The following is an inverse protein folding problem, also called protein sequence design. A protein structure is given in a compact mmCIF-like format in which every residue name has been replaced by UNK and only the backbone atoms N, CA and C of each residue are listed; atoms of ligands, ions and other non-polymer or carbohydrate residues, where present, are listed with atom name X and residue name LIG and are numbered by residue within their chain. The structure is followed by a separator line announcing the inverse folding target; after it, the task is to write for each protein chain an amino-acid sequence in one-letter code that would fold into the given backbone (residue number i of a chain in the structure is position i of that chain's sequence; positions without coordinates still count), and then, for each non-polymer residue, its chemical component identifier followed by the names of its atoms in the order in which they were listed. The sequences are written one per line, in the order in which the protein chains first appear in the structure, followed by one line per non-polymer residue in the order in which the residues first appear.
data_IF_480308802279
#
_entry.id   IF_480308802279
#
_cell.length_a   1.000
_cell.length_b   1.000
_cell.length_c   1.000
_cell.angle_alpha   90.00
_cell.angle_beta   90.00
_cell.angle_gamma   90.00
#
_symmetry.space_group_name_H-M   'P 1'
#
loop_
_entity.id
_entity.type
_entity.pdbx_description
1 polymer ?
#
# COMPACT_ATOMS: atom_id res chain seq x y z
N UNK A 1 -14.46 3.73 10.10
CA UNK A 1 -13.99 3.44 8.84
C UNK A 1 -15.15 2.82 8.53
N UNK A 2 -15.89 3.46 7.13
CA UNK A 2 -16.94 2.74 6.53
C UNK A 2 -16.20 1.22 5.91
N UNK A 3 -17.12 0.29 6.22
CA UNK A 3 -16.49 -1.05 5.32
C UNK A 3 -18.13 -1.30 4.81
N UNK A 4 -17.57 -1.99 3.29
CA UNK A 4 -18.45 -2.58 2.44
C UNK A 4 -18.24 -4.11 1.78
N UNK A 5 -19.00 -4.88 1.91
CA UNK A 5 -19.69 -5.69 1.55
C UNK A 5 -19.50 -6.11 -0.24
N UNK A 6 -19.25 -6.82 -0.94
CA UNK A 6 -18.97 -7.08 -2.40
C UNK A 6 -20.03 -6.61 -3.47
N UNK A 7 -21.58 -6.76 -2.58
CA UNK A 7 -22.69 -5.87 -3.39
C UNK A 7 -22.69 -4.22 -3.47
N UNK A 8 -22.14 -3.96 -2.63
CA UNK A 8 -22.03 -2.31 -2.82
C UNK A 8 -20.56 -1.60 -3.12
N UNK A 9 -19.39 -2.57 -3.19
CA UNK A 9 -18.31 -2.07 -3.43
C UNK A 9 -18.13 -1.46 -4.67
N UNK A 10 -18.91 -1.89 -5.74
CA UNK A 10 -18.51 -0.43 -7.13
C UNK A 10 -19.34 0.04 -6.38
N UNK A 11 -20.02 0.94 -5.94
CA UNK A 11 -20.58 2.00 -5.80
C UNK A 11 -20.26 3.23 -4.81
N UNK A 12 -19.27 2.50 -3.60
CA UNK A 12 -18.38 2.51 -3.14
C UNK A 12 -16.90 3.33 -3.49
N UNK A 13 -16.68 2.44 -4.31
CA UNK A 13 -15.89 2.57 -5.19
C UNK A 13 -15.51 3.65 -6.26
N UNK A 14 -16.88 3.85 -6.70
CA UNK A 14 -17.54 5.05 -7.65
C UNK A 14 -17.26 6.46 -6.87
N UNK A 15 -18.00 6.16 -5.68
CA UNK A 15 -18.02 7.64 -4.65
C UNK A 15 -17.05 7.91 -4.50
N UNK A 16 -16.01 7.22 -4.12
CA UNK A 16 -14.53 7.18 -3.46
C UNK A 16 -13.84 8.20 -4.44
N UNK A 17 -13.60 7.79 -6.07
CA UNK A 17 -13.17 8.59 -6.90
C UNK A 17 -13.72 9.69 -7.46
N UNK A 18 -15.54 9.80 -7.26
CA UNK A 18 -16.05 10.80 -7.76
C UNK A 18 -15.39 11.87 -6.08
N UNK A 19 -15.59 11.45 -5.26
CA UNK A 19 -14.65 12.45 -4.03
C UNK A 19 -13.66 13.24 -4.30
N UNK A 20 -12.93 12.16 -4.91
CA UNK A 20 -11.06 13.00 -5.31
C UNK A 20 -10.92 13.43 -6.08
N UNK A 21 -11.61 12.88 -7.54
CA UNK A 21 -11.22 12.99 -8.41
C UNK A 21 -12.63 13.54 -9.42
N UNK A 22 -13.65 14.73 -9.16
CA UNK A 22 -15.18 14.48 -9.98
C UNK A 22 -14.72 14.54 -11.10
N UNK A 23 -13.82 14.58 -11.83
CA UNK A 23 -13.87 15.07 -13.25
C UNK A 23 -13.34 13.89 -13.99
N UNK A 24 -12.80 12.25 -13.14
CA UNK A 24 -12.03 10.96 -13.44
C UNK A 24 -13.16 10.83 -14.87
N UNK A 25 -12.75 10.27 -16.05
CA UNK A 25 -13.10 9.19 -17.03
C UNK A 25 -14.16 8.22 -16.45
N UNK A 26 -15.10 8.48 -16.66
CA UNK A 26 -16.06 7.32 -16.44
C UNK A 26 -15.58 5.51 -17.02
N UNK A 27 -15.24 5.90 -18.24
CA UNK A 27 -14.51 4.67 -19.06
C UNK A 27 -13.48 4.06 -18.07
N UNK A 28 -12.82 5.08 -17.74
CA UNK A 28 -11.23 4.30 -16.88
C UNK A 28 -11.65 4.23 -15.71
N UNK A 29 -13.33 4.80 -14.74
CA UNK A 29 -13.42 4.16 -13.55
C UNK A 29 -13.70 2.85 -13.60
N UNK A 30 -14.77 2.48 -14.43
CA UNK A 30 -15.14 1.06 -14.74
C UNK A 30 -14.03 -0.07 -15.04
N UNK A 31 -13.18 0.56 -15.85
CA UNK A 31 -11.80 -0.45 -15.90
C UNK A 31 -11.19 -0.69 -14.82
N UNK A 32 -10.65 0.61 -13.95
CA UNK A 32 -10.22 0.43 -12.57
C UNK A 32 -11.01 -0.50 -11.93
N UNK A 33 -12.52 -0.18 -11.47
CA UNK A 33 -13.15 -0.96 -10.91
C UNK A 33 -13.11 -2.18 -11.08
N UNK A 34 -13.23 -2.43 -12.53
CA UNK A 34 -12.98 -4.16 -13.00
C UNK A 34 -11.59 -4.86 -12.91
N UNK A 35 -10.74 -4.05 -12.80
CA UNK A 35 -9.08 -4.58 -12.26
C UNK A 35 -9.17 -4.41 -10.52
N UNK A 36 -9.90 -3.89 -10.14
CA UNK A 36 -9.35 -4.05 -8.07
C UNK A 36 -10.01 -5.05 -7.73
N UNK A 37 -11.17 -5.76 -8.50
CA UNK A 37 -11.77 -7.16 -8.27
C UNK A 37 -10.73 -8.07 -8.24
N UNK A 38 -9.69 -8.17 -9.20
CA UNK A 38 -8.39 -8.64 -10.14
C UNK A 38 -7.14 -8.54 -9.03
N UNK A 39 -7.22 -7.42 -8.24
CA UNK A 39 -6.15 -6.89 -8.22
C UNK A 39 -5.48 -8.20 -6.94
N UNK A 40 -6.26 -8.50 -6.27
CA UNK A 40 -5.90 -9.49 -5.17
C UNK A 40 -5.73 -11.21 -5.41
N UNK A 41 -5.73 -11.35 -6.68
CA UNK A 41 -5.50 -12.37 -7.05
C UNK A 41 -4.65 -12.58 -8.72
N UNK A 42 -4.09 -11.41 -8.58
CA UNK A 42 -3.27 -11.04 -9.44
C UNK A 42 -1.94 -12.25 -9.56
N UNK A 43 -1.54 -13.11 -10.77
CA UNK A 43 -0.40 -14.30 -10.34
C UNK A 43 0.12 -14.30 -11.84
N UNK A 44 1.62 -14.01 -11.71
CA UNK A 44 2.37 -14.26 -12.85
C UNK A 44 3.02 -15.26 -12.74
N UNK A 45 3.75 -16.54 -13.64
CA UNK A 45 4.27 -17.42 -13.41
C UNK A 45 4.35 -18.35 -11.89
N UNK A 46 3.23 -18.39 -11.37
CA UNK A 46 3.06 -18.96 -9.95
C UNK A 46 3.17 -18.11 -8.80
N UNK A 47 3.67 -16.97 -9.22
CA UNK A 47 4.44 -15.68 -8.23
C UNK A 47 2.57 -14.95 -7.95
N UNK A 48 2.61 -14.76 -7.01
CA UNK A 48 1.55 -13.58 -6.60
C UNK A 48 1.64 -12.35 -6.90
N UNK A 49 1.48 -11.45 -7.28
CA UNK A 49 2.17 -10.00 -7.21
C UNK A 49 0.53 -8.69 -6.64
N UNK A 50 1.68 -7.92 -5.80
CA UNK A 50 0.65 -7.26 -4.95
C UNK A 50 1.01 -5.79 -5.38
N UNK A 51 0.33 -5.04 -7.00
CA UNK A 51 1.06 -3.98 -7.49
C UNK A 51 0.15 -3.04 -6.71
N UNK A 52 1.09 -2.16 -5.73
CA UNK A 52 1.02 -0.83 -5.49
C UNK A 52 0.55 0.54 -6.55
N UNK A 53 -0.77 1.15 -7.07
CA UNK A 53 -0.70 1.77 -8.19
C UNK A 53 -1.31 3.42 -7.21
N UNK A 54 -1.00 4.14 -7.81
CA UNK A 54 -0.67 5.60 -7.84
C UNK A 54 -1.71 6.10 -8.81
N UNK A 55 -2.76 7.12 -8.86
CA UNK A 55 -4.08 7.49 -9.45
C UNK A 55 -3.51 9.10 -9.53
N UNK A 56 -2.99 10.42 -10.25
CA UNK A 56 -2.85 11.63 -10.09
C UNK A 56 -3.00 12.02 -11.17
N UNK A 57 -3.39 13.53 -11.21
CA UNK A 57 -3.50 14.06 -12.31
C UNK A 57 -1.64 15.16 -13.25
N UNK A 58 -0.84 14.90 -11.69
CA UNK A 58 0.49 15.42 -12.16
C UNK A 58 1.80 14.79 -10.98
N UNK A 59 1.76 13.84 -11.26
CA UNK A 59 2.86 12.88 -10.55
C UNK A 59 4.27 13.45 -10.48
N UNK A 60 5.08 14.63 -10.99
CA UNK A 60 5.79 15.20 -11.10
C UNK A 60 6.01 16.57 -9.75
N UNK A 61 4.58 16.24 -9.46
CA UNK A 61 4.12 17.61 -8.61
C UNK A 61 4.34 16.53 -7.20
N UNK A 62 4.28 15.58 -7.02
CA UNK A 62 4.17 14.71 -5.93
C UNK A 62 5.23 14.20 -5.28
N UNK A 63 6.14 13.62 -6.93
CA UNK A 63 7.66 13.48 -6.74
C UNK A 63 8.63 14.46 -6.11
N UNK A 64 8.58 15.72 -6.08
CA UNK A 64 9.04 16.88 -6.12
C UNK A 64 8.66 17.61 -4.56
N UNK A 65 7.25 17.16 -3.88
CA UNK A 65 6.81 17.15 -3.22
C UNK A 65 7.36 16.18 -2.19
N UNK A 66 6.95 15.30 -2.05
CA UNK A 66 7.96 14.13 -1.38
C UNK A 66 9.45 14.06 -1.42
N UNK A 67 10.36 14.31 -2.45
CA UNK A 67 11.67 14.19 -2.36
C UNK A 67 12.28 12.48 -2.49
N UNK A 68 13.41 12.42 -3.03
CA UNK A 68 14.17 11.35 -2.95
C UNK A 68 13.30 10.01 -3.87
N UNK A 69 12.85 10.37 -4.53
CA UNK A 69 12.28 9.66 -5.81
C UNK A 69 12.46 9.78 -7.01
N UNK A 70 12.63 7.79 -7.30
CA UNK A 70 12.69 7.76 -8.95
C UNK A 70 11.36 7.39 -9.60
N UNK A 71 10.89 8.37 -10.86
CA UNK A 71 10.14 7.51 -11.40
C UNK A 71 10.76 7.24 -13.23
N UNK A 72 10.21 6.67 -13.57
CA UNK A 72 10.44 6.04 -15.28
C UNK A 72 9.12 6.19 -15.95
N UNK A 73 8.44 7.06 -16.97
CA UNK A 73 7.55 6.51 -17.87
C UNK A 73 7.93 5.72 -18.69
N UNK A 74 6.88 4.81 -19.03
CA UNK A 74 6.82 3.88 -20.03
C UNK A 74 5.88 3.95 -21.26
N UNK A 75 4.57 4.30 -21.21
CA UNK A 75 3.93 3.95 -21.44
C UNK A 75 3.06 5.76 -21.85
N UNK A 76 2.43 5.85 -22.72
CA UNK A 76 2.11 7.06 -23.14
C UNK A 76 0.70 6.73 -24.06
N UNK A 77 -0.59 6.62 -23.79
CA UNK A 77 -1.85 6.92 -24.38
C UNK A 77 -3.08 7.58 -24.64
N UNK A 78 -3.42 7.87 -25.99
CA UNK A 78 -4.56 9.46 -26.20
C UNK A 78 -5.38 8.97 -25.66
N UNK A 79 -6.05 7.62 -24.67
CA UNK A 79 -7.14 6.99 -24.44
C UNK A 79 -7.06 6.12 -23.40
N UNK A 80 -7.83 6.09 -22.33
CA UNK A 80 -8.23 4.85 -21.38
C UNK A 80 -7.94 3.06 -22.13
N UNK A 81 -8.05 2.89 -23.51
CA UNK A 81 -8.60 1.42 -23.76
C UNK A 81 -7.24 0.25 -23.77
N UNK A 82 -5.54 1.34 -23.63
CA UNK A 82 -5.04 0.13 -23.19
C UNK A 82 -4.68 0.05 -21.35
N UNK A 83 -5.54 0.67 -20.69
CA UNK A 83 -5.37 0.51 -19.54
C UNK A 83 -5.01 -0.88 -19.06
N UNK A 84 -6.06 -1.66 -18.91
CA UNK A 84 -5.62 -3.48 -18.57
C UNK A 84 -4.49 -3.79 -18.98
N UNK A 85 -3.81 -3.64 -20.53
CA UNK A 85 -2.97 -3.88 -20.88
C UNK A 85 -1.85 -3.36 -20.63
N UNK A 86 -1.47 -2.13 -20.18
CA UNK A 86 -0.34 -1.52 -19.74
C UNK A 86 -0.74 -1.91 -18.14
N UNK A 87 -1.60 -2.26 -17.43
CA UNK A 87 -1.04 -2.48 -15.69
C UNK A 87 -1.01 -4.23 -15.91
N UNK A 88 -1.13 -4.88 -16.83
CA UNK A 88 -0.25 -6.30 -16.88
C UNK A 88 1.08 -6.21 -17.19
N UNK A 89 1.28 -5.06 -18.50
CA UNK A 89 2.82 -4.98 -18.44
C UNK A 89 3.41 -4.46 -17.34
N UNK A 90 3.25 -3.68 -16.44
CA UNK A 90 3.57 -3.14 -15.48
C UNK A 90 3.99 -3.49 -13.70
N UNK A 91 2.71 -4.88 -13.80
CA UNK A 91 2.77 -5.54 -12.10
C UNK A 91 3.73 -6.13 -12.08
N UNK A 92 4.49 -6.92 -13.23
CA UNK A 92 5.82 -7.55 -13.04
C UNK A 92 6.91 -6.74 -12.23
N UNK A 93 7.14 -5.17 -12.29
CA UNK A 93 8.03 -4.55 -11.50
C UNK A 93 7.29 -4.42 -10.63
N UNK A 94 6.29 -4.84 -9.66
CA UNK A 94 6.10 -4.81 -8.49
C UNK A 94 6.87 -5.68 -7.23
N UNK A 95 7.41 -6.58 -8.21
CA UNK A 95 8.39 -7.74 -7.39
C UNK A 95 9.13 -7.25 -7.12
N UNK A 96 10.27 -6.47 -7.25
CA UNK A 96 11.14 -5.21 -7.27
C UNK A 96 10.68 -4.18 -6.56
N UNK A 97 10.17 -4.31 -5.94
CA UNK A 97 9.33 -2.46 -5.21
C UNK A 97 9.40 -1.54 -5.60
N UNK A 98 8.94 -1.71 -7.17
CA UNK A 98 8.54 -0.87 -8.05
C UNK A 98 6.79 -0.60 -7.53
N UNK A 99 6.36 0.94 -7.56
CA UNK A 99 4.85 1.14 -7.82
C UNK A 99 4.20 1.14 -8.85
N UNK A 100 3.52 1.41 -9.24
CA UNK A 100 2.61 2.05 -10.64
C UNK A 100 2.07 3.26 -10.25
N UNK A 101 2.48 3.82 -11.09
CA UNK A 101 0.93 5.45 -11.34
C UNK A 101 0.78 5.26 -12.72
N UNK A 102 -0.13 5.80 -12.77
CA UNK A 102 -1.48 6.19 -13.39
C UNK A 102 -2.07 7.55 -13.54
N UNK A 103 -1.34 8.38 -14.27
CA UNK A 103 -1.45 9.89 -14.59
C UNK A 103 -2.84 10.09 -15.71
N UNK A 104 -3.61 10.66 -15.08
CA UNK A 104 -4.95 11.36 -16.23
C UNK A 104 -4.83 12.59 -16.08
N UNK A 105 -4.84 12.86 -17.63
CA UNK A 105 -4.26 14.48 -18.12
C UNK A 105 -5.86 14.73 -18.28
N UNK A 106 -6.28 15.95 -17.83
CA UNK A 106 -7.54 16.47 -18.51
C UNK A 106 -7.74 16.50 -20.07
N UNK A 107 -6.85 16.38 -20.80
CA UNK A 107 -7.07 16.23 -22.41
C UNK A 107 -7.75 15.11 -22.73
N UNK A 108 -7.81 14.11 -21.97
CA UNK A 108 -8.05 12.50 -22.13
C UNK A 108 -7.01 11.34 -22.15
N UNK A 109 -5.89 12.06 -22.24
CA UNK A 109 -4.69 10.96 -22.24
C UNK A 109 -4.14 10.96 -20.84
N UNK A 110 -3.13 9.54 -21.08
CA UNK A 110 -2.81 8.91 -19.73
C UNK A 110 -1.44 8.31 -20.39
N UNK A 111 -0.82 8.86 -18.86
CA UNK A 111 0.80 8.38 -18.82
C UNK A 111 0.87 7.32 -17.65
N UNK A 112 1.23 6.59 -18.12
CA UNK A 112 1.44 5.24 -16.86
C UNK A 112 3.31 5.26 -16.64
N UNK A 113 3.99 4.39 -15.38
CA UNK A 113 4.92 4.40 -15.59
C UNK A 113 5.21 3.53 -13.60
N UNK A 114 6.32 3.44 -13.77
CA UNK A 114 6.91 2.54 -12.29
C UNK A 114 7.22 3.79 -11.73
N UNK A 115 7.55 4.13 -10.38
CA UNK A 115 8.03 4.98 -9.28
C UNK A 115 8.15 4.22 -7.94
N UNK A 116 9.93 4.82 -7.32
CA UNK A 116 10.31 4.33 -6.47
C UNK A 116 11.09 5.36 -5.68
N UNK A 117 11.06 5.08 -3.98
CA UNK A 117 11.42 5.72 -3.73
C UNK A 117 12.82 4.98 -2.94
N UNK A 118 13.64 6.27 -3.03
CA UNK A 118 15.05 5.96 -2.73
C UNK A 118 15.72 6.20 -1.07
N UNK A 119 14.51 6.03 -0.46
CA UNK A 119 14.99 6.39 1.08
C UNK A 119 15.59 5.46 1.81
N UNK A 120 15.97 5.86 2.47
CA UNK A 120 16.78 4.70 3.54
C UNK A 120 15.53 3.99 3.97
N UNK A 121 15.78 2.39 5.03
CA UNK A 121 14.85 1.31 5.08
C UNK A 121 14.57 2.37 6.64
N UNK A 122 15.47 3.27 7.12
CA UNK A 122 14.85 3.59 8.68
C UNK A 122 14.13 5.68 8.39
N UNK A 123 13.49 5.23 6.97
CA UNK A 123 12.26 6.46 6.68
C UNK A 123 11.57 6.07 6.31
N UNK A 124 10.36 6.77 6.05
CA UNK A 124 9.36 6.31 5.49
C UNK A 124 9.10 6.10 4.24
N UNK A 125 8.37 5.33 3.51
CA UNK A 125 8.00 5.02 1.96
C UNK A 125 7.63 6.33 1.47
N UNK A 126 7.71 6.61 -0.05
CA UNK A 126 7.21 7.15 -0.72
C UNK A 126 5.72 7.42 -0.17
N UNK A 127 4.93 6.49 -0.46
CA UNK A 127 3.62 6.71 -0.45
C UNK A 127 2.86 7.08 1.34
N UNK A 128 3.89 6.41 2.01
CA UNK A 128 3.09 7.11 3.54
C UNK A 128 3.76 8.51 3.47
N UNK A 129 4.81 8.85 2.97
CA UNK A 129 5.30 10.49 2.71
C UNK A 129 4.09 11.83 1.93
N UNK A 130 3.98 10.90 1.14
CA UNK A 130 2.32 11.54 0.08
C UNK A 130 1.36 12.05 0.83
N UNK A 131 1.13 11.11 1.63
CA UNK A 131 -0.39 11.22 2.37
C UNK A 131 -0.05 12.30 3.72
N UNK A 132 1.10 12.20 4.43
CA UNK A 132 1.82 12.95 5.37
C UNK A 132 1.99 14.48 5.04
N UNK A 133 2.65 15.00 3.55
CA UNK A 133 2.88 15.95 3.48
C UNK A 133 1.53 17.10 3.36
N UNK A 134 1.51 17.73 4.36
CA UNK A 134 0.37 19.12 4.52
C UNK A 134 0.04 19.86 2.97
N UNK A 135 1.18 19.76 2.27
CA UNK A 135 1.49 21.02 1.43
C UNK A 135 0.97 20.37 -0.17
N UNK A 136 1.22 19.22 -0.04
CA UNK A 136 0.56 18.29 -0.91
C UNK A 136 -1.01 18.59 -0.86
N UNK A 137 -1.48 18.24 0.59
CA UNK A 137 -3.15 18.27 0.68
C UNK A 137 -3.31 19.49 0.85
N UNK A 138 -2.61 20.94 0.36
CA UNK A 138 -3.38 22.07 0.47
C UNK A 138 -3.59 22.33 -0.51
N UNK A 139 -3.31 21.85 -1.80
CA UNK A 139 -3.26 21.88 -3.21
C UNK A 139 -4.73 21.18 -3.79
N UNK A 140 -5.45 20.35 -3.37
CA UNK A 140 -6.80 19.82 -3.51
C UNK A 140 -7.78 20.22 -4.81
N UNK A 141 -7.99 21.28 -4.88
CA UNK A 141 -8.21 21.65 -6.01
C UNK A 141 -7.32 21.64 -7.42
N UNK A 142 -6.46 21.18 -7.27
CA UNK A 142 -5.45 21.73 -8.62
C UNK A 142 -4.74 20.38 -8.84
N UNK A 143 -4.69 19.74 -7.80
CA UNK A 143 -4.11 18.23 -7.29
C UNK A 143 -5.13 17.15 -6.95
N UNK A 144 -5.38 15.75 -7.31
CA UNK A 144 -5.69 14.77 -6.89
C UNK A 144 -4.64 13.66 -6.83
N UNK A 145 -4.51 13.05 -5.84
CA UNK A 145 -4.06 11.29 -5.71
C UNK A 145 -4.82 10.56 -4.96
N UNK A 146 -5.24 9.08 -5.48
CA UNK A 146 -5.48 7.97 -4.58
C UNK A 146 -4.64 7.20 -5.33
N UNK A 147 -4.19 5.95 -4.07
CA UNK A 147 -3.48 4.92 -3.96
C UNK A 147 -4.44 3.76 -3.87
N UNK A 148 -4.33 2.78 -4.46
CA UNK A 148 -4.72 1.43 -4.47
C UNK A 148 -3.29 0.80 -4.11
N UNK A 149 -4.02 -0.34 -2.87
CA UNK A 149 -2.81 -1.35 -2.31
C UNK A 149 -3.48 -2.55 -2.17
N UNK A 150 -2.95 -3.72 -2.53
CA UNK A 150 -4.02 -4.91 -2.20
C UNK A 150 -3.14 -4.90 -0.98
N UNK A 151 -3.48 -5.27 0.28
CA UNK A 151 -3.34 -5.06 1.72
C UNK A 151 -3.48 -6.85 2.05
N UNK A 152 -4.07 -7.86 1.27
CA UNK A 152 -4.65 -9.20 1.87
C UNK A 152 -4.45 -10.05 0.41
N UNK A 153 -4.80 -11.00 0.63
CA UNK A 153 -5.91 -11.73 -0.34
C UNK A 153 -6.92 -11.83 -1.23
N UNK A 154 -7.90 -10.87 -0.06
CA UNK A 154 -8.84 -10.50 -0.41
C UNK A 154 -9.27 -8.99 -0.29
N UNK A 155 -8.74 -8.64 0.47
CA UNK A 155 -8.82 -6.88 0.61
C UNK A 155 -8.18 -5.68 -0.08
N UNK A 156 -8.70 -4.98 -0.48
CA UNK A 156 -7.89 -3.70 -1.14
C UNK A 156 -8.24 -2.17 -0.16
N UNK A 157 -6.97 -1.40 -0.09
CA UNK A 157 -7.16 -0.11 0.51
C UNK A 157 -6.92 0.83 -0.44
N UNK A 158 -8.03 1.78 -0.42
CA UNK A 158 -7.73 3.00 -1.64
C UNK A 158 -8.10 3.95 -0.23
N UNK A 159 -6.13 5.38 -0.59
CA UNK A 159 -5.93 6.19 -0.02
C UNK A 159 -5.91 7.29 -0.59
N UNK A 160 -7.20 8.41 -0.40
CA UNK A 160 -7.07 10.04 -1.12
C UNK A 160 -5.96 10.53 -0.32
N UNK A 161 -5.31 11.66 -1.20
CA UNK A 161 -4.78 12.54 -0.51
C UNK A 161 -5.95 13.55 0.13
N UNK A 162 -6.81 13.62 -0.04
CA UNK A 162 -7.61 14.29 0.71
C UNK A 162 -7.67 13.80 2.17
N UNK A 163 -7.46 12.79 2.81
CA UNK A 163 -7.42 11.85 3.92
C UNK A 163 -8.39 10.95 3.86
N UNK A 164 -9.32 10.90 3.41
CA UNK A 164 -10.11 9.52 3.08
C UNK A 164 -9.51 8.15 2.86
N UNK A 165 -10.02 7.07 3.31
CA UNK A 165 -9.71 6.05 3.66
C UNK A 165 -11.11 4.86 2.77
N UNK A 166 -11.09 4.15 2.26
CA UNK A 166 -11.67 3.00 2.09
C UNK A 166 -11.10 1.81 1.77
N UNK A 167 -11.86 0.54 2.41
CA UNK A 167 -11.29 -0.68 2.42
C UNK A 167 -12.31 -1.45 1.55
N UNK A 168 -12.25 -2.44 0.80
CA UNK A 168 -12.78 -3.19 0.28
C UNK A 168 -12.60 -4.81 0.43
N UNK A 169 -13.43 -5.34 0.90
CA UNK A 169 -12.86 -7.04 1.31
C UNK A 169 -13.60 -7.40 0.40
N UNK A 170 -13.45 -8.63 -0.38
CA UNK A 170 -14.02 -9.69 -1.14
C UNK A 170 -14.33 -10.85 -0.93
N UNK A 171 -14.10 -11.09 0.75
CA UNK A 171 -13.95 -11.77 1.52
C UNK A 171 -15.51 -12.45 2.02
N UNK A 172 -16.23 -13.55 1.75
CA UNK A 172 -17.35 -13.95 2.60
C UNK A 172 -17.64 -13.75 4.38
N UNK A 173 -16.17 -13.46 4.77
CA UNK A 173 -16.25 -13.77 6.03
C UNK A 173 -16.23 -12.90 7.07
N UNK A 174 -17.72 -13.18 7.77
CA UNK A 174 -17.90 -11.84 8.90
C UNK A 174 -16.68 -11.51 9.39
N UNK A 175 -15.55 -11.06 9.16
CA UNK A 175 -14.64 -10.76 10.09
C UNK A 175 -14.43 -9.16 10.41
N UNK A 176 -13.99 -9.07 11.80
CA UNK A 176 -13.42 -7.14 11.59
C UNK A 176 -12.11 -7.59 10.56
N UNK A 177 -12.20 -6.95 9.78
CA UNK A 177 -11.10 -6.53 9.48
C UNK A 177 -10.05 -5.52 9.94
N UNK A 178 -9.33 -6.19 10.64
CA UNK A 178 -7.62 -5.77 11.29
C UNK A 178 -7.08 -4.95 10.24
N UNK A 179 -7.03 -3.32 10.64
CA UNK A 179 -5.95 -2.56 9.83
C UNK A 179 -4.63 -3.07 10.10
N UNK A 180 -4.08 -3.57 8.74
CA UNK A 180 -2.71 -4.43 8.92
C UNK A 180 -2.05 -3.16 9.27
N UNK A 181 -1.77 -2.24 8.92
CA UNK A 181 -0.84 -1.55 9.57
C UNK A 181 -0.88 -0.85 10.69
N UNK A 182 -2.10 -1.36 11.30
CA UNK A 182 -2.47 -1.11 12.86
C UNK A 182 -1.88 -2.01 13.70
N UNK A 183 -2.20 -2.99 13.12
CA UNK A 183 -1.43 -4.73 13.26
C UNK A 183 0.17 -4.45 13.48
N UNK A 184 0.88 -4.22 12.68
CA UNK A 184 2.32 -4.11 12.70
C UNK A 184 2.61 -2.88 13.03
N UNK A 185 2.42 -1.90 13.45
CA UNK A 185 2.50 -0.95 14.55
C UNK A 185 2.59 -1.09 16.16
N UNK A 186 1.41 -1.72 16.40
CA UNK A 186 1.33 -2.03 17.29
C UNK A 186 2.35 -3.64 18.24
N UNK A 187 2.77 -4.40 17.13
CA UNK A 187 3.85 -5.57 17.53
C UNK A 187 5.10 -5.04 17.27
N UNK A 188 5.49 -3.91 16.69
CA UNK A 188 6.49 -3.19 16.35
C UNK A 188 6.90 -2.42 17.81
N UNK A 189 5.68 -1.55 18.72
CA UNK A 189 5.55 -0.99 19.91
C UNK A 189 5.34 -1.78 21.06
N UNK A 190 5.44 -3.16 20.52
CA UNK A 190 5.42 -4.25 22.14
C UNK A 190 6.48 -4.53 21.74
N UNK A 191 7.37 -4.70 20.74
CA UNK A 191 8.42 -5.31 20.69
C UNK A 191 10.14 -4.24 21.02
N UNK A 192 9.42 -3.30 21.04
CA UNK A 192 10.52 -2.57 21.43
C UNK A 192 10.06 -1.56 22.85
N UNK A 193 8.89 -1.76 23.32
CA UNK A 193 8.49 -1.17 24.64
C UNK A 193 9.60 -0.55 25.22
N UNK A 194 10.36 -1.49 25.94
CA UNK A 194 11.02 -1.15 26.73
C UNK A 194 12.64 -1.35 26.35
N UNK A 195 12.70 -0.52 25.28
CA UNK A 195 14.27 -0.48 24.76
C UNK A 195 14.84 0.64 25.72
N UNK A 196 15.83 0.67 25.71
CA UNK A 196 16.23 2.36 26.88
C UNK A 196 17.21 3.22 25.91
N UNK A 197 16.82 3.94 24.72
CA UNK A 197 17.42 5.10 23.93
C UNK A 197 16.97 6.30 23.64
N UNK A 198 17.41 7.08 23.02
CA UNK A 198 16.68 8.57 22.78
C UNK A 198 15.37 8.33 21.70
N UNK A 199 14.23 9.19 22.07
CA UNK A 199 13.28 8.96 21.37
C UNK A 199 13.53 9.41 19.77
N UNK A 200 14.38 9.94 19.33
CA UNK A 200 14.94 10.20 17.65
C UNK A 200 15.09 8.50 17.48
N UNK A 201 15.69 8.32 18.12
CA UNK A 201 16.80 6.44 18.00
C UNK A 201 15.55 5.41 18.15
N UNK A 202 14.83 5.35 18.65
CA UNK A 202 13.50 5.05 18.92
C UNK A 202 12.70 4.74 17.79
N UNK A 203 12.64 5.68 17.35
CA UNK A 203 11.39 5.95 16.11
C UNK A 203 12.33 5.38 15.08
N UNK A 204 13.43 5.68 14.50
CA UNK A 204 14.22 5.50 13.42
C UNK A 204 14.03 3.76 13.67
N UNK A 205 14.46 3.11 14.91
CA UNK A 205 14.49 1.77 15.08
C UNK A 205 12.50 1.24 14.45
N UNK A 206 11.65 1.78 15.20
CA UNK A 206 10.48 1.72 15.10
C UNK A 206 10.21 1.63 13.28
N UNK A 207 10.49 2.80 12.62
CA UNK A 207 10.15 2.92 11.58
C UNK A 207 11.21 1.37 10.47
N UNK A 208 12.66 1.47 10.85
CA UNK A 208 13.00 0.37 10.32
C UNK A 208 12.28 -1.08 10.32
N UNK A 209 12.00 -1.31 11.87
CA UNK A 209 11.35 -2.87 11.65
C UNK A 209 9.70 -2.87 11.15
N UNK A 210 8.88 -1.54 11.30
CA UNK A 210 7.44 -1.23 10.58
C UNK A 210 7.66 -1.42 9.35
N UNK A 211 8.99 -0.93 8.37
CA UNK A 211 9.51 -1.33 6.93
C UNK A 211 9.67 -2.44 6.79
N UNK A 212 9.99 -3.02 7.67
CA UNK A 212 10.39 -4.81 7.54
C UNK A 212 9.84 -5.81 7.36
N UNK A 213 8.94 -5.85 8.48
CA UNK A 213 7.49 -6.53 9.26
C UNK A 213 6.46 -6.30 7.70
N UNK A 214 6.30 -5.15 7.67
CA UNK A 214 5.42 -4.67 6.40
C UNK A 214 5.45 -5.35 5.17
N UNK A 215 7.22 -5.41 4.87
CA UNK A 215 7.31 -6.27 3.51
C UNK A 215 7.27 -7.70 4.16
N UNK A 216 7.72 -8.50 5.35
CA UNK A 216 7.65 -9.58 5.64
C UNK A 216 6.32 -10.03 5.50
N UNK A 217 5.67 -9.80 6.31
CA UNK A 217 4.34 -10.23 6.45
C UNK A 217 3.10 -10.41 5.41
N UNK A 218 3.26 -9.11 4.44
CA UNK A 218 2.63 -9.06 2.93
C UNK A 218 2.79 -10.42 2.28
N UNK A 219 3.86 -11.11 2.23
CA UNK A 219 3.90 -12.69 1.63
C UNK A 219 3.26 -13.55 2.11
N UNK A 220 3.36 -13.81 3.83
CA UNK A 220 3.26 -14.96 4.30
C UNK A 220 1.57 -15.16 4.65
N UNK A 221 1.32 -16.29 3.86
CA UNK A 221 0.18 -17.14 3.97
C UNK A 221 -0.16 -17.48 5.98
N UNK A 222 -0.61 -16.47 6.17
CA UNK A 222 -1.08 -16.74 7.66
C UNK A 222 0.26 -16.90 8.79
N UNK A 223 0.63 -16.06 9.98
CA UNK A 223 1.34 -16.06 11.05
C UNK A 223 0.90 -16.19 12.06
N UNK A 224 1.18 -16.23 13.44
CA UNK A 224 1.20 -15.35 14.62
C UNK A 224 1.92 -15.51 15.45
N UNK A 225 2.43 -13.99 14.95
CA UNK A 225 3.14 -13.82 15.96
C UNK A 225 3.25 -13.23 17.52
N UNK A 226 3.97 -13.85 18.22
CA UNK A 226 3.83 -12.95 19.73
C UNK A 226 5.03 -12.43 20.39
N UNK A 227 4.82 -11.53 21.29
CA UNK A 227 6.16 -10.59 21.42
C UNK A 227 5.68 -10.95 22.96
N UNK A 228 7.11 -11.66 23.55
CA UNK A 228 6.95 -12.16 25.02
C UNK A 228 8.24 -11.43 25.85
N UNK A 229 8.15 -11.10 26.92
CA UNK A 229 9.00 -10.63 27.10
C UNK A 229 10.14 -11.13 27.80
N UNK A 230 11.84 -10.74 28.45
CA UNK A 230 12.85 -11.83 28.19
C UNK A 230 12.39 -12.79 29.36
N UNK A 231 11.89 -12.19 30.52
CA UNK A 231 11.71 -12.84 31.52
C UNK A 231 10.27 -13.54 31.71
N UNK A 232 9.74 -14.20 30.15
CA UNK A 232 9.07 -14.60 30.29
C UNK A 232 9.33 -16.08 30.12
N UNK A 233 8.94 -16.87 31.32
CA UNK A 233 9.18 -18.93 31.19
C UNK A 233 7.67 -19.68 30.49
N UNK A 234 8.02 -19.93 29.32
CA UNK A 234 6.92 -20.89 28.91
C UNK A 234 6.66 -22.11 29.45
N UNK A 235 5.57 -22.36 29.91
CA UNK A 235 5.03 -23.14 30.56
C UNK A 235 4.96 -24.60 29.74
N UNK A 236 4.97 -24.64 28.67
CA UNK A 236 5.53 -25.89 27.61
C UNK A 236 4.35 -25.85 26.63
N UNK A 237 3.85 -24.36 26.25
CA UNK A 237 3.51 -23.86 25.24
C UNK A 237 4.06 -23.48 23.82
N UNK A 238 4.85 -23.83 24.23
CA UNK A 238 6.27 -23.59 23.01
C UNK A 238 6.86 -24.75 23.08
N UNK A 239 6.98 -25.39 23.84
CA UNK A 239 7.79 -26.67 23.99
C UNK A 239 7.94 -27.65 22.77
N UNK A 240 6.61 -27.62 21.62
CA UNK A 240 6.76 -28.42 20.52
C UNK A 240 8.03 -27.22 19.51
N UNK A 241 8.13 -26.30 19.87
CA UNK A 241 9.08 -24.84 19.22
C UNK A 241 10.57 -25.22 18.54
N UNK A 242 10.99 -25.15 17.50
CA UNK A 242 11.88 -24.93 17.00
C UNK A 242 12.68 -23.29 18.00
N UNK A 243 13.74 -24.03 18.43
CA UNK A 243 14.73 -22.66 19.00
C UNK A 243 15.51 -22.82 18.52
N UNK A 244 15.80 -21.34 17.65
CA UNK A 244 17.05 -20.65 16.79
C UNK A 244 17.68 -20.40 17.99
N UNK A 245 19.21 -20.84 18.00
CA UNK A 245 20.29 -20.81 18.38
C UNK A 245 21.05 -19.19 18.53
N UNK A 246 20.53 -18.82 16.91
CA UNK A 246 21.16 -17.43 16.83
C UNK A 246 19.52 -16.41 16.71
N UNK A 247 19.51 -15.03 16.97
CA UNK A 247 18.62 -14.26 16.83
C UNK A 247 18.43 -14.42 15.20
N UNK A 248 17.08 -13.85 14.69
CA UNK A 248 16.88 -13.50 13.67
C UNK A 248 17.44 -12.33 13.12
N UNK A 249 18.64 -12.25 12.32
CA UNK A 249 19.17 -10.83 11.64
C UNK A 249 18.59 -10.70 10.45
N UNK A 250 17.90 -9.43 10.20
CA UNK A 250 17.57 -8.84 9.09
C UNK A 250 18.16 -8.26 8.23
N UNK A 251 19.43 -8.92 7.35
CA UNK A 251 20.36 -8.35 7.03
C UNK A 251 19.65 -7.93 5.59
#
# INVERSE_FOLDING_TARGET
MNNIFFGDGKENIQNFIESECPNFPTKMSNQLINFVARLCFYEEEGIKLRPTILFTNKIDSLIKGVGNTIKQRIFFDENENMFRARMKSLSPFSAHRWNIYVQVNPEGTFEYGIYRSLNSIKEHSFNTNLFLNEELKLRKNTLFAFLIETISNSDVSFKSLKGEQLNISFSLENRKLLNFNDEIREFVDASFSKLKTTKKKLNDIKTLYQNTFENCFRNIHGCICVVVDKDYQDNGFFADGIWLEQPIEFS
#
